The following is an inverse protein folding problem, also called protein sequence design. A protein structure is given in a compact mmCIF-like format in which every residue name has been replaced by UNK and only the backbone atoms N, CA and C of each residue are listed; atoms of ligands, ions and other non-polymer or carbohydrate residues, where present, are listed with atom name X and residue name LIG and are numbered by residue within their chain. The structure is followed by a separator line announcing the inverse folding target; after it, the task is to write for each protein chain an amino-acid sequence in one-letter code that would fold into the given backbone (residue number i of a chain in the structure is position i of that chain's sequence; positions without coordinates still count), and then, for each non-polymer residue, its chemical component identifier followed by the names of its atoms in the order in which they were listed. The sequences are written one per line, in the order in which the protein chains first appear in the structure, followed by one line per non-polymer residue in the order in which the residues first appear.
data_IF_354674029851
#
_entry.id   IF_354674029851
#
_cell.length_a   1.000
_cell.length_b   1.000
_cell.length_c   1.000
_cell.angle_alpha   90.00
_cell.angle_beta   90.00
_cell.angle_gamma   90.00
#
_symmetry.space_group_name_H-M   'P 1'
#
loop_
_entity.id
_entity.type
_entity.pdbx_description
1 polymer ?
#
# COMPACT_ATOMS: atom_id res chain seq x y z
N UNK A 1 -9.44 8.96 -2.86
CA UNK A 1 -9.34 7.77 -3.73
C UNK A 1 -7.85 8.24 -3.91
N UNK A 2 -7.53 8.51 -5.05
CA UNK A 2 -6.53 8.85 -5.84
C UNK A 2 -5.57 9.87 -4.86
N UNK A 3 -5.80 10.75 -4.32
CA UNK A 3 -4.86 11.76 -3.81
C UNK A 3 -4.26 11.36 -2.14
N UNK A 4 -5.06 9.48 -2.12
CA UNK A 4 -4.24 8.92 -0.87
C UNK A 4 -3.07 8.75 -0.30
N UNK A 5 -2.44 8.11 -1.43
CA UNK A 5 -1.33 7.24 -1.85
C UNK A 5 -0.24 7.88 -2.14
N UNK A 6 0.98 7.70 -1.82
CA UNK A 6 2.51 8.02 -2.00
C UNK A 6 2.55 8.56 -3.61
N UNK A 7 2.07 8.04 -4.84
CA UNK A 7 2.32 8.00 -6.18
C UNK A 7 0.77 8.68 -6.66
N UNK A 8 -0.06 8.84 -5.71
CA UNK A 8 -1.38 9.75 -6.44
C UNK A 8 -1.16 10.82 -6.37
N UNK A 9 -2.58 11.83 -7.21
CA UNK A 9 -2.50 13.00 -6.97
C UNK A 9 -2.39 13.32 -8.74
N UNK A 10 -2.42 12.31 -9.81
CA UNK A 10 -2.14 13.04 -10.63
C UNK A 10 -2.71 12.27 -11.59
N UNK A 11 -2.99 12.83 -13.20
CA UNK A 11 -3.79 12.22 -14.35
C UNK A 11 -3.37 10.94 -14.40
N UNK A 12 -2.57 9.99 -14.62
CA UNK A 12 -1.64 8.95 -15.04
C UNK A 12 -2.37 7.81 -13.83
N UNK A 13 -1.83 8.09 -12.55
CA UNK A 13 -2.60 7.95 -11.37
C UNK A 13 -4.00 7.37 -11.24
N UNK A 14 -4.93 8.41 -11.12
CA UNK A 14 -6.43 8.21 -11.74
C UNK A 14 -6.46 7.53 -12.70
N UNK A 15 -5.81 7.39 -13.87
CA UNK A 15 -6.39 6.61 -14.98
C UNK A 15 -5.62 4.72 -14.53
N UNK A 16 -4.98 4.88 -14.16
CA UNK A 16 -4.68 3.41 -13.46
C UNK A 16 -5.39 2.51 -12.25
N UNK A 17 -5.48 3.99 -11.53
CA UNK A 17 -6.36 2.94 -10.68
C UNK A 17 -8.30 2.88 -10.65
N UNK A 18 -8.34 3.80 -12.21
CA UNK A 18 -9.85 2.93 -12.78
C UNK A 18 -9.91 2.10 -13.28
N UNK A 19 -8.43 2.03 -13.93
CA UNK A 19 -8.32 0.45 -14.47
C UNK A 19 -8.28 -0.55 -14.16
N UNK A 20 -7.55 -0.26 -12.45
CA UNK A 20 -7.82 -1.70 -11.72
C UNK A 20 -9.09 -1.93 -11.58
N UNK A 21 -9.84 -0.82 -11.09
CA UNK A 21 -11.30 -1.54 -10.45
C UNK A 21 -11.97 -1.33 -11.17
N UNK A 22 -11.91 -1.42 -12.61
CA UNK A 22 -12.81 -2.39 -13.78
C UNK A 22 -12.11 -3.55 -13.53
N UNK A 23 -11.05 -3.95 -13.63
CA UNK A 23 -10.58 -4.93 -14.37
C UNK A 23 -10.03 -6.68 -13.07
N UNK A 24 -10.23 -5.56 -12.00
CA UNK A 24 -9.79 -6.66 -10.64
C UNK A 24 -10.58 -6.50 -9.62
N UNK A 25 -10.92 -7.53 -8.70
CA UNK A 25 -11.65 -7.43 -7.25
C UNK A 25 -11.20 -5.94 -6.83
N UNK A 26 -12.06 -5.50 -6.59
CA UNK A 26 -11.92 -4.28 -5.62
C UNK A 26 -13.11 -3.98 -4.41
N UNK A 27 -12.81 -3.86 -3.25
CA UNK A 27 -13.69 -3.25 -2.45
C UNK A 27 -13.61 -2.02 -1.67
N UNK A 28 -15.08 -1.57 -1.68
CA UNK A 28 -15.08 -0.01 -0.63
C UNK A 28 -15.93 -0.50 0.43
N UNK A 29 -15.77 -0.05 1.29
CA UNK A 29 -16.28 1.09 2.87
C UNK A 29 -16.86 1.95 2.76
N UNK A 30 -18.07 2.64 2.73
CA UNK A 30 -18.65 3.80 2.96
C UNK A 30 -19.44 3.82 4.29
N UNK A 31 -19.52 5.00 4.92
CA UNK A 31 -20.30 5.37 5.91
C UNK A 31 -21.66 5.59 5.39
N UNK A 32 -22.98 5.61 6.66
CA UNK A 32 -24.15 6.24 6.43
C UNK A 32 -24.33 6.84 5.80
N UNK A 33 -23.76 7.88 5.18
CA UNK A 33 -23.76 8.98 4.43
C UNK A 33 -23.15 9.07 3.38
N UNK A 34 -22.66 7.85 3.04
CA UNK A 34 -21.84 7.86 1.60
C UNK A 34 -20.70 7.93 1.61
N UNK A 35 -19.98 8.52 2.32
CA UNK A 35 -18.69 8.51 2.11
C UNK A 35 -17.82 7.83 2.39
N UNK A 36 -16.44 7.63 1.58
CA UNK A 36 -15.41 6.68 1.84
C UNK A 36 -14.22 6.36 2.98
N UNK A 37 -14.52 5.19 3.49
CA UNK A 37 -14.60 4.70 4.92
C UNK A 37 -12.43 4.29 4.66
N UNK A 38 -12.89 2.71 3.81
CA UNK A 38 -11.52 2.55 3.16
C UNK A 38 -11.82 1.67 2.12
N UNK A 39 -10.83 1.51 1.24
CA UNK A 39 -11.10 1.23 0.04
C UNK A 39 -9.86 -0.49 -0.33
N UNK A 40 -9.72 -1.24 -0.97
CA UNK A 40 -8.82 -2.33 -1.72
C UNK A 40 -9.33 -2.86 -2.95
N UNK A 41 -7.71 -3.01 -3.49
CA UNK A 41 -7.90 -3.27 -5.12
C UNK A 41 -7.06 -4.35 -5.31
N UNK A 42 -7.02 -5.21 -5.82
CA UNK A 42 -6.36 -6.22 -6.10
C UNK A 42 -5.33 -5.98 -7.89
N UNK A 43 -3.71 -6.64 -8.05
CA UNK A 43 -3.56 -5.51 -8.93
C UNK A 43 -3.22 -7.56 -10.07
N UNK A 44 -3.09 -6.99 -11.22
CA UNK A 44 -2.52 -7.74 -12.42
C UNK A 44 -1.61 -9.21 -11.99
N UNK A 45 -1.80 -9.42 -10.96
CA UNK A 45 -0.60 -10.16 -10.68
C UNK A 45 -0.77 -11.24 -9.80
N UNK A 46 -2.74 -10.63 -9.55
CA UNK A 46 -3.40 -11.60 -8.17
C UNK A 46 -2.78 -11.24 -6.89
N UNK A 47 -2.10 -10.53 -6.89
CA UNK A 47 -1.69 -10.17 -5.36
C UNK A 47 -2.69 -9.20 -4.66
N UNK A 48 -3.20 -9.59 -3.21
CA UNK A 48 -3.96 -8.44 -2.88
C UNK A 48 -3.46 -6.74 -2.79
N UNK A 49 -3.48 -6.18 -3.71
CA UNK A 49 -3.28 -4.71 -3.88
C UNK A 49 -3.47 -3.73 -2.89
N UNK A 50 -3.33 -2.51 -3.73
CA UNK A 50 -3.47 -1.31 -2.84
C UNK A 50 -5.02 -1.14 -1.63
N UNK A 51 -4.40 -1.07 -0.63
CA UNK A 51 -5.35 -0.54 0.23
C UNK A 51 -4.93 0.39 1.56
N UNK A 52 -6.06 1.46 1.17
CA UNK A 52 -6.16 2.87 2.41
C UNK A 52 -7.65 2.86 3.05
N UNK A 53 -7.25 3.71 4.06
CA UNK A 53 -8.60 4.17 5.15
C UNK A 53 -8.00 5.39 5.17
N UNK A 54 -9.28 5.77 5.37
CA UNK A 54 -8.90 7.36 5.48
C UNK A 54 -8.57 8.00 6.99
N UNK A 55 -7.88 8.95 6.89
CA UNK A 55 -6.97 9.71 7.99
C UNK A 55 -8.02 9.67 9.30
N UNK A 56 -9.21 9.77 9.44
CA UNK A 56 -10.27 9.85 10.34
C UNK A 56 -10.91 8.42 10.89
N UNK A 57 -10.70 7.55 10.19
CA UNK A 57 -11.45 6.42 10.13
C UNK A 57 -10.44 5.53 10.88
N UNK A 58 -8.73 5.74 10.59
CA UNK A 58 -7.84 4.70 11.19
C UNK A 58 -8.09 4.18 12.93
N UNK A 59 -7.57 2.75 12.71
CA UNK A 59 -7.33 2.63 14.25
C UNK A 59 -8.50 1.53 14.09
N UNK A 60 -9.72 1.63 13.41
CA UNK A 60 -10.83 1.12 13.86
C UNK A 60 -11.22 -0.21 13.42
N UNK A 61 -10.03 -0.92 12.45
CA UNK A 61 -9.96 -2.62 12.01
C UNK A 61 -10.72 -2.32 10.64
N UNK A 62 -10.88 -1.31 10.08
CA UNK A 62 -11.68 -1.44 8.35
C UNK A 62 -10.69 -2.30 7.67
N UNK A 63 -9.42 -1.61 7.17
CA UNK A 63 -8.84 -2.56 6.75
C UNK A 63 -8.47 -3.66 6.87
N UNK A 64 -8.34 -4.30 7.74
CA UNK A 64 -8.87 -6.25 8.16
C UNK A 64 -9.71 -6.61 7.95
N UNK A 65 -11.07 -5.78 7.52
CA UNK A 65 -12.24 -6.41 7.19
C UNK A 65 -12.30 -6.51 6.06
N UNK A 66 -11.45 -5.38 5.09
CA UNK A 66 -11.20 -5.15 3.56
C UNK A 66 -10.25 -6.27 3.18
N UNK A 67 -9.28 -6.58 3.73
CA UNK A 67 -8.12 -7.81 3.83
C UNK A 67 -8.57 -8.66 3.89
N UNK A 68 -9.76 -9.22 4.56
CA UNK A 68 -10.07 -10.58 4.55
C UNK A 68 -10.79 -10.90 3.48
N UNK A 69 -11.87 -9.66 2.82
CA UNK A 69 -12.81 -9.70 1.66
C UNK A 69 -12.16 -9.93 0.69
N UNK A 70 -10.88 -9.07 0.06
CA UNK A 70 -9.90 -9.35 -0.97
C UNK A 70 -9.60 -10.70 -0.87
N UNK A 71 -9.26 -11.26 0.10
CA UNK A 71 -8.15 -12.67 0.15
C UNK A 71 -9.21 -13.83 -0.30
N UNK A 72 -10.09 -13.81 0.89
CA UNK A 72 -11.77 -14.53 0.47
C UNK A 72 -12.11 -14.80 -1.27
N UNK A 73 -12.04 -13.36 -2.02
CA UNK A 73 -12.24 -12.69 -3.34
C UNK A 73 -11.24 -13.65 -4.19
N UNK A 74 -10.09 -13.01 -3.72
CA UNK A 74 -9.05 -14.16 -4.33
C UNK A 74 -9.04 -15.60 -4.53
N UNK A 75 -8.71 -15.72 -3.47
CA UNK A 75 -8.81 -17.69 -2.90
C UNK A 75 -10.04 -18.18 -3.98
N UNK A 76 -11.50 -17.43 -3.52
CA UNK A 76 -12.56 -18.30 -4.54
C UNK A 76 -12.06 -18.08 -5.99
N UNK A 77 -11.32 -16.81 -6.52
CA UNK A 77 -11.11 -17.18 -8.02
C UNK A 77 -9.52 -18.14 -8.84
N UNK A 78 -9.33 -18.65 -7.67
CA UNK A 78 -8.16 -19.49 -7.58
C UNK A 78 -6.75 -19.15 -7.48
N UNK A 79 -6.33 -17.80 -6.49
CA UNK A 79 -5.53 -17.62 -6.90
C UNK A 79 -4.96 -17.22 -5.36
N UNK A 80 -3.34 -17.80 -5.06
CA UNK A 80 -3.11 -17.64 -3.95
C UNK A 80 -3.44 -15.86 -3.06
N UNK A 81 -3.45 -16.08 -1.64
CA UNK A 81 -3.05 -15.00 -1.17
C UNK A 81 -2.15 -14.27 -0.30
N UNK A 82 -1.52 -13.37 -1.05
CA UNK A 82 -0.58 -12.80 -0.78
C UNK A 82 -0.26 -11.38 -1.04
N UNK A 83 0.32 -10.63 -1.03
CA UNK A 83 0.20 -9.49 -0.93
C UNK A 83 1.75 -8.38 -1.02
N UNK A 84 2.09 -7.27 -0.74
CA UNK A 84 3.60 -6.43 -0.58
C UNK A 84 3.13 -5.43 0.48
N UNK A 85 4.03 -5.30 1.03
CA UNK A 85 4.02 -4.43 2.27
C UNK A 85 5.20 -4.06 2.37
N UNK A 86 5.07 -2.25 2.19
CA UNK A 86 6.42 -1.32 2.40
C UNK A 86 7.57 -1.98 3.67
N UNK A 87 8.68 -1.90 3.83
CA UNK A 87 9.73 -2.49 4.79
C UNK A 87 9.00 -1.67 6.54
N UNK A 88 8.78 -0.09 5.82
CA UNK A 88 8.07 0.71 6.94
C UNK A 88 6.55 1.32 7.68
N UNK A 89 6.13 0.10 6.73
CA UNK A 89 5.10 0.06 7.15
C UNK A 89 4.47 -1.21 8.25
N UNK A 90 4.90 -0.96 8.81
CA UNK A 90 4.47 -1.49 10.50
C UNK A 90 3.08 -1.80 11.09
N UNK A 91 2.09 -1.13 10.93
CA UNK A 91 0.78 -1.24 11.22
C UNK A 91 0.40 -2.28 10.27
N UNK A 92 0.51 -2.53 9.25
CA UNK A 92 -0.09 -3.45 8.43
C UNK A 92 0.88 -4.08 8.23
N UNK A 93 1.96 -4.53 8.53
CA UNK A 93 2.66 -5.97 8.67
C UNK A 93 2.21 -6.50 9.80
N UNK A 94 1.97 -5.93 10.96
CA UNK A 94 1.13 -6.22 12.22
C UNK A 94 -0.10 -7.07 11.88
N UNK A 95 -0.79 -6.10 11.24
CA UNK A 95 -2.07 -6.67 11.05
C UNK A 95 -2.12 -7.95 10.04
N UNK A 96 -1.23 -8.32 9.17
CA UNK A 96 -1.16 -9.48 7.86
C UNK A 96 -0.63 -10.40 9.23
N UNK A 97 0.06 -10.04 10.08
CA UNK A 97 0.71 -11.02 10.88
C UNK A 97 -0.43 -11.60 12.03
N UNK A 98 -1.63 -10.91 12.00
CA UNK A 98 -2.27 -11.25 12.87
C UNK A 98 -3.80 -11.93 11.86
N UNK A 99 -3.19 -12.09 10.97
CA UNK A 99 -4.21 -12.26 9.92
C UNK A 99 -4.00 -14.03 9.18
N UNK A 100 -2.48 -14.42 10.13
CA UNK A 100 -2.23 -15.29 9.64
C UNK A 100 -0.70 -15.68 8.66
N UNK A 101 -0.65 -14.26 7.73
CA UNK A 101 0.23 -14.24 6.55
C UNK A 101 1.68 -14.26 7.66
N UNK A 102 2.47 -14.80 6.73
CA UNK A 102 3.36 -14.94 6.53
C UNK A 102 4.89 -14.52 5.80
N UNK A 103 5.46 -13.73 6.68
CA UNK A 103 6.57 -13.07 5.73
C UNK A 103 7.29 -14.00 4.91
N UNK A 104 7.53 -14.37 3.75
CA UNK A 104 8.39 -14.71 2.67
C UNK A 104 10.11 -14.33 2.64
N UNK A 105 10.72 -15.52 3.06
CA UNK A 105 11.77 -15.33 2.67
C UNK A 105 12.85 -14.47 1.39
N UNK A 106 11.88 -14.48 0.59
CA UNK A 106 12.56 -13.62 -0.36
C UNK A 106 11.86 -11.87 -0.84
N UNK A 107 13.10 -11.40 -0.71
CA UNK A 107 12.55 -9.78 -1.17
C UNK A 107 12.26 -9.64 -2.15
N UNK A 108 10.94 -9.25 -2.38
CA UNK A 108 10.39 -8.41 -3.56
C UNK A 108 10.96 -6.87 -3.62
N UNK A 109 11.87 -6.88 -4.45
CA UNK A 109 12.25 -5.68 -4.56
C UNK A 109 11.22 -4.46 -6.08
N UNK A 110 10.47 -3.69 -5.64
CA UNK A 110 9.85 -3.18 -6.35
C UNK A 110 10.79 -1.37 -6.68
N UNK A 111 11.35 -1.81 -8.00
CA UNK A 111 12.29 -0.20 -8.47
C UNK A 111 11.28 0.96 -9.48
N UNK A 112 11.05 1.33 -8.59
CA UNK A 112 9.92 2.77 -8.86
C UNK A 112 10.70 3.60 -9.90
N UNK A 113 10.88 3.68 -11.16
CA UNK A 113 11.57 4.88 -11.99
C UNK A 113 10.54 5.87 -11.99
N UNK A 114 10.52 7.08 -11.42
CA UNK A 114 9.82 8.06 -11.62
C UNK A 114 10.80 9.43 -11.55
N UNK A 115 10.74 9.74 -12.68
CA UNK A 115 11.66 11.06 -12.78
C UNK A 115 11.18 12.10 -11.79
N UNK A 116 9.69 12.19 -11.62
CA UNK A 116 8.78 13.18 -10.84
C UNK A 116 9.17 12.90 -9.22
N UNK A 117 8.99 12.00 -8.86
CA UNK A 117 9.66 11.44 -7.18
C UNK A 117 11.12 11.97 -6.94
N UNK A 118 12.15 12.24 -7.65
CA UNK A 118 13.59 13.04 -6.97
C UNK A 118 12.87 14.15 -6.17
N UNK A 119 12.71 13.53 -5.33
CA UNK A 119 13.65 14.51 -3.97
C UNK A 119 14.37 14.07 -3.81
N UNK A 120 15.68 14.47 -4.28
CA UNK A 120 16.92 14.09 -4.09
C UNK A 120 17.34 14.68 -2.25
N UNK A 121 17.41 13.51 -1.43
CA UNK A 121 18.00 13.79 -0.32
C UNK A 121 19.82 14.20 -0.74
N UNK A 122 20.05 14.87 -0.94
CA UNK A 122 21.59 15.65 -0.75
C UNK A 122 22.42 14.80 0.75
N UNK A 123 22.99 13.94 0.04
CA UNK A 123 23.74 13.00 0.98
C UNK A 123 25.40 13.74 0.98
N UNK A 124 25.54 15.23 1.33
CA UNK A 124 26.45 15.63 1.79
C UNK A 124 26.46 15.46 3.39
N UNK A 125 27.69 14.15 3.24
CA UNK A 125 28.18 14.10 4.73
C UNK A 125 28.46 15.47 5.28
N UNK A 126 27.71 15.82 6.36
CA UNK A 126 28.11 16.83 7.35
C UNK A 126 30.13 16.31 7.59
N UNK A 127 31.00 17.15 7.55
CA UNK A 127 32.38 16.84 7.99
C UNK A 127 32.34 16.88 9.41
N UNK A 128 32.37 15.97 10.08
CA UNK A 128 32.64 15.49 11.59
C UNK A 128 33.47 16.54 12.28
N UNK A 129 32.94 16.95 13.19
CA UNK A 129 33.60 17.97 14.35
C UNK A 129 34.49 17.43 14.98
N UNK A 130 35.58 17.37 15.24
CA UNK A 130 37.61 17.14 15.82
C UNK A 130 38.03 16.54 15.21
N UNK A 131 39.00 16.78 14.59
CA UNK A 131 40.43 16.61 14.84
C UNK A 131 41.50 17.33 14.46
N UNK A 132 41.54 18.25 15.49
CA UNK A 132 42.81 19.43 14.86
C UNK A 132 44.09 18.17 15.60
N UNK A 133 45.22 18.43 14.48
CA UNK A 133 46.26 17.24 14.92
C UNK A 133 47.57 18.89 15.48
N UNK A 134 48.70 18.35 16.50
CA UNK A 134 49.17 18.97 17.11
C UNK A 134 49.74 20.65 16.84
#
# INVERSE_FOLDING_TARGET
MNKMWPYGGNKYSKRFLESLIRRFPSFCLLDSAGHLVSWTVSDPYGAMGRSVTMPEHRGRGYNGVLNNLIAKRLHALGYPSYGHVAVDNYPMQRLQERQSFQRQPNLCHFILHNAALHRTPTLTPSPAAGTAPA
#
